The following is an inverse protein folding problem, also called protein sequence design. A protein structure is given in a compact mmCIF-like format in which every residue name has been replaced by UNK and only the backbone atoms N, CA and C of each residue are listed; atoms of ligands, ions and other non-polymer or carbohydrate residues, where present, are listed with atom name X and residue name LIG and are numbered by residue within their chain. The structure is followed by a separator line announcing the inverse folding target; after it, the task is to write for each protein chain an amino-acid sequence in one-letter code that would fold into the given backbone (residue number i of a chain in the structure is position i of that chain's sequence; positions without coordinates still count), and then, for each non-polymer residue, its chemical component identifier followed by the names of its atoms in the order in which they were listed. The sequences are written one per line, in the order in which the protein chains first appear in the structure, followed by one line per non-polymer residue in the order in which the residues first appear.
data_IF_856857436809
#
_entry.id   IF_856857436809
#
_cell.length_a   1.000
_cell.length_b   1.000
_cell.length_c   1.000
_cell.angle_alpha   90.00
_cell.angle_beta   90.00
_cell.angle_gamma   90.00
#
_symmetry.space_group_name_H-M   'P 1'
#
loop_
_entity.id
_entity.type
_entity.pdbx_description
1 polymer ?
#
# COMPACT_ATOMS: atom_id res chain seq x y z
N UNK A 1 17.52 8.05 9.60
CA UNK A 1 16.61 9.02 8.76
C UNK A 1 16.42 8.20 7.41
N UNK A 2 15.44 7.28 6.84
CA UNK A 2 15.16 6.98 5.66
C UNK A 2 14.34 7.86 4.74
N UNK A 3 14.62 8.03 3.25
CA UNK A 3 13.94 8.50 2.48
C UNK A 3 13.24 7.23 1.65
N UNK A 4 11.90 7.93 1.22
CA UNK A 4 11.40 6.83 0.46
C UNK A 4 9.91 7.36 -0.59
N UNK A 5 10.16 7.20 -1.89
CA UNK A 5 9.03 7.10 -2.87
C UNK A 5 7.40 7.17 -2.23
N UNK A 6 6.65 7.34 -2.78
CA UNK A 6 5.32 7.25 -2.16
C UNK A 6 4.81 5.72 -3.32
N UNK A 7 4.61 4.33 -3.04
CA UNK A 7 3.52 3.73 -3.78
C UNK A 7 2.26 3.60 -3.57
N UNK A 8 1.77 3.31 -5.25
CA UNK A 8 0.11 3.42 -4.55
C UNK A 8 -0.39 2.11 -5.44
N UNK A 9 -1.36 1.58 -5.13
CA UNK A 9 -2.10 0.64 -6.11
C UNK A 9 -3.12 1.19 -7.18
N UNK A 10 -2.48 1.31 -8.45
CA UNK A 10 -3.22 2.11 -9.32
C UNK A 10 -4.44 1.40 -9.79
N UNK A 11 -3.87 -0.31 -9.82
CA UNK A 11 -5.46 -1.03 -10.31
C UNK A 11 -5.47 -2.25 -9.33
N UNK A 12 -6.49 -2.84 -9.42
CA UNK A 12 -6.97 -4.01 -8.58
C UNK A 12 -7.58 -4.06 -6.70
N UNK A 13 -7.99 -4.85 -6.55
CA UNK A 13 -8.88 -5.01 -5.11
C UNK A 13 -8.69 -5.70 -4.51
N UNK A 14 -8.17 -5.69 -3.16
CA UNK A 14 -8.25 -6.89 -2.61
C UNK A 14 -9.49 -7.62 -1.99
N UNK A 15 -9.81 -8.92 -2.01
CA UNK A 15 -10.44 -9.62 -2.02
C UNK A 15 -10.14 -10.78 -1.05
N UNK A 16 -11.32 -10.61 -0.25
CA UNK A 16 -11.02 -11.86 1.44
C UNK A 16 -10.82 -12.99 0.84
N UNK A 17 -9.54 -13.68 1.48
CA UNK A 17 -9.22 -14.86 1.38
C UNK A 17 -8.80 -15.04 -0.09
N UNK A 18 -8.20 -14.37 -1.38
CA UNK A 18 -8.02 -14.66 -2.51
C UNK A 18 -6.57 -13.37 -3.00
N UNK A 19 -5.82 -14.36 -3.39
CA UNK A 19 -4.58 -14.09 -4.37
C UNK A 19 -4.84 -12.81 -5.57
N UNK A 20 -4.78 -11.64 -5.70
CA UNK A 20 -5.57 -11.06 -7.15
C UNK A 20 -4.17 -10.38 -7.11
N UNK A 21 -3.85 -9.66 -8.76
CA UNK A 21 -2.72 -8.66 -9.50
C UNK A 21 -2.94 -7.63 -8.95
N UNK A 22 -1.76 -6.91 -8.73
CA UNK A 22 -1.48 -5.39 -8.55
C UNK A 22 -1.08 -4.50 -9.30
N UNK A 23 -1.13 -3.24 -9.97
CA UNK A 23 -0.72 -2.29 -10.46
C UNK A 23 -0.11 -1.54 -9.52
N UNK A 24 0.77 -1.25 -9.01
CA UNK A 24 1.19 -0.69 -8.38
C UNK A 24 2.15 0.35 -8.98
N UNK A 25 1.77 2.03 -8.74
CA UNK A 25 2.83 2.56 -9.27
C UNK A 25 3.69 3.46 -8.64
N UNK A 26 5.00 4.69 -8.70
CA UNK A 26 5.76 4.81 -7.39
C UNK A 26 5.99 6.09 -8.35
N UNK A 27 6.14 7.27 -7.19
CA UNK A 27 6.86 8.61 -7.92
C UNK A 27 8.10 8.35 -8.01
N UNK A 28 8.65 9.28 -8.88
CA UNK A 28 9.88 8.90 -9.51
C UNK A 28 10.58 9.63 -8.23
N UNK A 29 10.69 10.73 -7.07
CA UNK A 29 11.54 10.86 -6.37
C UNK A 29 11.08 10.06 -5.23
N UNK A 30 11.62 10.84 -3.87
CA UNK A 30 11.19 10.21 -2.81
C UNK A 30 10.01 11.87 -2.53
N UNK A 31 9.10 11.52 -1.45
CA UNK A 31 8.03 12.45 -0.96
C UNK A 31 7.67 12.62 0.42
N UNK A 32 8.36 10.94 1.33
CA UNK A 32 8.39 11.50 2.48
C UNK A 32 9.45 10.89 2.64
N UNK A 33 9.95 10.77 4.95
CA UNK A 33 11.26 10.55 5.37
C UNK A 33 10.27 9.91 6.57
N UNK A 34 11.27 8.82 7.08
CA UNK A 34 10.72 7.82 8.02
C UNK A 34 12.10 7.81 9.06
N UNK A 35 11.86 8.21 10.03
CA UNK A 35 13.26 8.00 11.34
C UNK A 35 12.91 6.87 12.33
N UNK A 36 13.62 6.07 12.37
CA UNK A 36 13.14 4.63 13.08
C UNK A 36 14.24 4.42 13.97
N UNK A 37 13.81 4.71 15.32
CA UNK A 37 14.68 4.64 16.37
C UNK A 37 14.07 3.22 17.12
N UNK A 38 15.16 2.21 17.38
CA UNK A 38 14.59 0.75 18.25
C UNK A 38 15.83 0.48 18.51
N UNK A 39 15.09 0.52 19.89
CA UNK A 39 16.02 0.20 21.59
C UNK A 39 15.69 -1.07 22.20
N UNK A 40 16.40 -1.94 22.87
CA UNK A 40 15.98 -2.57 23.96
C UNK A 40 15.04 -2.01 25.16
N UNK A 41 14.00 -2.22 25.66
CA UNK A 41 13.40 -2.04 26.74
C UNK A 41 12.69 -2.97 27.75
N UNK A 42 12.22 -2.67 29.18
CA UNK A 42 11.82 -3.45 29.92
C UNK A 42 10.16 -3.30 29.29
N UNK A 43 9.92 -3.05 28.36
CA UNK A 43 8.45 -3.10 28.27
C UNK A 43 8.59 -2.91 26.54
N UNK A 44 7.44 -3.67 25.76
CA UNK A 44 7.27 -2.93 24.77
C UNK A 44 6.79 -1.70 24.36
N UNK A 45 7.20 -0.44 23.64
CA UNK A 45 6.27 0.75 23.18
C UNK A 45 6.52 1.10 22.03
N UNK A 46 5.67 1.72 21.55
CA UNK A 46 5.30 1.80 19.79
C UNK A 46 4.74 3.81 20.09
N UNK A 47 6.01 4.83 19.56
CA UNK A 47 5.75 6.09 19.77
C UNK A 47 5.28 6.60 18.33
N UNK A 48 4.77 6.82 17.71
CA UNK A 48 4.80 7.43 16.44
C UNK A 48 4.28 9.19 16.64
N UNK A 49 5.35 9.72 15.66
CA UNK A 49 5.02 11.36 15.55
C UNK A 49 5.24 11.58 14.46
N UNK A 50 4.85 12.95 13.89
CA UNK A 50 5.16 13.85 12.98
C UNK A 50 2.92 13.48 12.18
N UNK A 51 3.35 13.11 10.89
CA UNK A 51 2.48 13.09 10.02
C UNK A 51 0.66 11.96 10.67
N UNK A 52 -0.23 12.68 10.85
CA UNK A 52 -1.46 12.11 11.22
C UNK A 52 -2.15 10.65 10.56
N UNK A 53 -1.96 9.45 10.39
CA UNK A 53 -2.95 8.68 9.63
C UNK A 53 -3.58 8.02 9.85
N UNK A 54 -3.75 8.71 11.10
CA UNK A 54 -5.14 7.75 11.74
C UNK A 54 -5.30 6.28 12.85
N UNK A 55 -5.96 6.09 13.08
CA UNK A 55 -5.89 5.62 14.42
C UNK A 55 -5.56 3.83 14.35
N UNK A 56 -6.26 3.45 12.65
CA UNK A 56 -5.72 2.12 11.64
C UNK A 56 -4.46 1.61 11.56
N UNK A 57 -3.69 3.12 11.15
CA UNK A 57 -2.00 3.38 10.84
C UNK A 57 -1.40 2.70 12.16
N UNK A 58 -1.72 3.66 13.28
CA UNK A 58 -1.37 3.34 14.54
C UNK A 58 -1.56 1.63 15.20
N UNK A 59 -2.04 1.06 15.05
CA UNK A 59 -2.75 0.09 15.60
C UNK A 59 -1.90 -0.88 14.87
N UNK A 60 -2.10 -1.00 13.44
CA UNK A 60 -1.31 -1.34 12.60
C UNK A 60 0.79 -1.63 12.45
N UNK A 61 1.00 -0.66 13.03
CA UNK A 61 2.58 -0.50 13.56
C UNK A 61 2.66 -1.05 14.22
N UNK A 62 1.63 -0.42 15.82
CA UNK A 62 2.00 -1.33 17.19
C UNK A 62 2.24 -2.92 16.80
N UNK A 63 1.07 -3.57 15.71
CA UNK A 63 0.63 -5.04 16.69
C UNK A 63 1.73 -5.29 15.45
N UNK A 64 2.84 -4.59 14.42
CA UNK A 64 3.78 -4.82 13.83
C UNK A 64 4.96 -5.29 14.69
N UNK A 65 5.62 -4.24 15.54
CA UNK A 65 6.17 -4.26 16.53
C UNK A 65 6.57 -4.96 17.65
N UNK A 66 4.82 -5.50 18.35
CA UNK A 66 4.72 -5.98 19.55
C UNK A 66 4.54 -7.47 18.81
N UNK A 67 4.84 -7.21 17.76
CA UNK A 67 5.11 -8.95 16.74
C UNK A 67 6.44 -9.21 16.79
N UNK A 68 7.07 -8.74 16.31
CA UNK A 68 8.53 -8.20 16.40
C UNK A 68 9.48 -8.40 17.19
N UNK A 69 8.65 -7.69 18.53
CA UNK A 69 9.67 -7.65 20.09
C UNK A 69 9.21 -9.82 20.34
N UNK A 70 8.08 -9.75 19.94
CA UNK A 70 7.80 -11.16 20.81
C UNK A 70 8.59 -12.44 19.53
N UNK A 71 9.16 -12.13 18.23
CA UNK A 71 9.89 -13.02 17.65
C UNK A 71 11.54 -12.89 18.13
N UNK A 72 11.76 -11.71 18.66
CA UNK A 72 13.31 -11.27 19.12
C UNK A 72 13.25 -12.25 21.04
N UNK A 73 12.19 -12.51 20.89
CA UNK A 73 11.93 -12.58 22.76
C UNK A 73 12.13 -11.51 23.27
N UNK A 74 12.13 -10.89 23.14
CA UNK A 74 12.98 -9.48 23.72
C UNK A 74 12.43 -8.07 23.72
N UNK A 75 11.68 -7.16 24.65
CA UNK A 75 10.72 -5.93 24.56
C UNK A 75 11.47 -5.08 23.98
N UNK A 76 10.99 -4.24 23.04
CA UNK A 76 11.75 -3.47 22.41
C UNK A 76 10.95 -2.02 22.30
N UNK A 77 11.60 -0.86 22.08
CA UNK A 77 11.06 0.66 22.14
C UNK A 77 11.49 0.67 20.90
N UNK A 78 10.17 0.84 19.91
CA UNK A 78 9.94 1.59 18.53
C UNK A 78 9.42 3.16 18.74
N UNK A 79 10.80 4.16 18.38
CA UNK A 79 10.18 5.38 18.39
C UNK A 79 10.46 5.83 16.37
N UNK A 80 8.89 6.31 16.14
CA UNK A 80 9.36 6.62 14.56
C UNK A 80 8.61 8.01 14.37
N UNK A 81 9.58 8.49 13.26
CA UNK A 81 8.95 9.93 13.34
C UNK A 81 8.78 10.01 11.71
N UNK A 82 7.17 10.83 11.36
CA UNK A 82 7.63 10.46 9.59
C UNK A 82 6.98 12.13 9.48
N UNK A 83 7.75 11.92 8.25
CA UNK A 83 8.09 13.68 7.53
C UNK A 83 7.61 13.37 5.93
N UNK A 84 6.44 13.86 5.92
CA UNK A 84 6.07 14.29 4.62
C UNK A 84 6.34 15.81 4.02
N UNK A 85 7.05 15.49 2.48
CA UNK A 85 7.17 17.15 1.87
C UNK A 85 6.03 18.28 1.79
N UNK A 86 5.84 18.81 1.82
CA UNK A 86 4.73 20.07 1.84
C UNK A 86 3.54 19.73 0.82
N UNK A 87 4.28 18.91 -0.26
CA UNK A 87 3.18 18.95 -1.69
C UNK A 87 2.04 17.57 -1.35
N UNK A 88 2.08 17.18 0.14
CA UNK A 88 1.25 15.86 0.30
C UNK A 88 0.30 16.38 1.50
N UNK A 89 -0.64 16.87 1.10
CA UNK A 89 -1.78 17.09 2.78
C UNK A 89 -2.35 15.91 3.24
N UNK A 90 -2.30 14.63 2.47
CA UNK A 90 -3.46 13.65 2.78
C UNK A 90 -2.33 12.29 1.87
N UNK A 91 -1.17 11.80 2.74
CA UNK A 91 -0.83 10.59 2.34
C UNK A 91 -1.27 9.44 2.45
N UNK A 92 -1.04 8.13 1.49
CA UNK A 92 -2.14 7.12 1.46
C UNK A 92 -1.17 6.64 2.73
N UNK A 93 -2.00 5.73 3.85
CA UNK A 93 -1.71 5.17 5.05
C UNK A 93 -1.15 3.85 4.48
N UNK A 94 -1.80 3.08 3.65
CA UNK A 94 -0.91 2.46 2.89
C UNK A 94 0.72 2.22 2.71
N UNK A 95 0.82 3.01 1.98
CA UNK A 95 2.49 3.51 1.56
C UNK A 95 3.18 3.70 2.45
N UNK A 96 2.79 4.58 3.22
CA UNK A 96 3.48 4.71 4.35
C UNK A 96 4.07 3.58 5.31
N UNK A 97 2.79 2.92 5.66
CA UNK A 97 2.90 1.85 6.62
C UNK A 97 3.97 0.32 6.01
N UNK A 98 3.74 0.34 4.61
CA UNK A 98 4.89 -0.25 3.74
C UNK A 98 6.29 -0.12 4.03
N UNK A 99 6.53 1.43 3.86
CA UNK A 99 7.90 2.26 4.33
C UNK A 99 8.19 1.70 5.78
N UNK A 100 7.15 2.37 6.30
CA UNK A 100 8.07 2.31 7.91
C UNK A 100 8.47 1.06 8.53
N UNK A 101 7.64 -0.30 8.28
CA UNK A 101 7.67 -1.61 8.22
C UNK A 101 8.61 -1.97 7.71
N UNK A 102 9.44 -1.88 6.62
CA UNK A 102 10.71 -1.79 5.78
C UNK A 102 11.54 -0.92 6.69
N UNK A 103 11.66 0.41 7.33
CA UNK A 103 12.44 1.34 8.30
C UNK A 103 12.55 0.33 9.40
N UNK A 104 11.78 -0.07 9.95
CA UNK A 104 11.67 -1.21 11.30
C UNK A 104 12.36 -2.22 11.50
N UNK A 105 12.47 -3.16 10.67
CA UNK A 105 13.26 -4.58 9.69
C UNK A 105 15.21 -3.57 9.77
N UNK A 106 14.62 -2.70 8.96
CA UNK A 106 16.03 -2.10 8.44
C UNK A 106 16.99 -1.89 10.16
N UNK A 107 16.14 -1.22 10.72
CA UNK A 107 16.92 -0.11 11.84
C UNK A 107 17.37 -1.28 12.98
N UNK A 108 16.30 -2.65 12.85
CA UNK A 108 16.64 -3.72 13.92
C UNK A 108 17.94 -4.13 13.57
N UNK A 109 17.78 -4.79 12.14
CA UNK A 109 18.86 -5.74 11.32
C UNK A 109 20.30 -4.86 11.71
N UNK A 110 20.45 -3.04 11.40
CA UNK A 110 21.69 -2.51 11.42
C UNK A 110 22.44 -2.11 13.12
N UNK A 111 21.10 -2.28 13.81
CA UNK A 111 21.71 -2.27 15.63
C UNK A 111 22.01 -3.71 15.57
N UNK A 112 22.07 -4.85 14.79
CA UNK A 112 22.45 -6.08 15.20
C UNK A 112 23.64 -6.47 14.56
N UNK A 113 23.71 -5.19 13.53
CA UNK A 113 25.30 -5.69 13.12
C UNK A 113 25.17 -6.16 11.86
N UNK A 114 24.31 -6.34 11.25
CA UNK A 114 23.32 -7.42 9.99
C UNK A 114 23.69 -6.49 8.66
N UNK A 115 23.29 -6.83 7.58
CA UNK A 115 22.87 -6.58 6.21
C UNK A 115 22.18 -7.81 6.13
N UNK A 116 20.44 -7.24 5.58
CA UNK A 116 19.82 -8.76 5.23
C UNK A 116 19.43 -7.53 3.45
N UNK A 117 19.09 -8.39 2.60
CA UNK A 117 19.32 -8.35 1.32
C UNK A 117 17.82 -8.07 0.74
N UNK A 118 17.67 -6.89 -0.23
CA UNK A 118 16.35 -6.66 -0.41
C UNK A 118 15.00 -8.05 -0.50
N UNK A 119 15.14 -9.21 -0.71
CA UNK A 119 14.10 -10.25 -0.34
C UNK A 119 14.18 -10.85 1.07
N UNK A 120 15.12 -11.13 1.73
CA UNK A 120 15.23 -10.85 3.09
C UNK A 120 14.65 -10.01 3.92
N UNK A 121 14.86 -8.80 3.64
CA UNK A 121 13.86 -7.28 4.09
C UNK A 121 11.98 -7.46 4.24
N UNK A 122 12.11 -8.09 3.19
CA UNK A 122 10.58 -8.06 2.01
C UNK A 122 9.88 -9.29 3.10
N UNK A 123 10.40 -10.52 2.88
CA UNK A 123 10.52 -11.73 3.59
C UNK A 123 9.83 -11.50 5.29
N UNK A 124 11.06 -10.82 5.58
CA UNK A 124 10.82 -10.51 6.92
C UNK A 124 9.64 -9.71 7.29
N UNK A 125 9.33 -8.73 6.75
CA UNK A 125 8.74 -7.65 6.49
C UNK A 125 6.96 -8.32 6.80
N UNK A 126 6.75 -8.79 5.45
CA UNK A 126 5.60 -10.05 5.26
C UNK A 126 5.40 -11.16 6.24
N UNK A 127 6.42 -11.86 6.54
CA UNK A 127 5.72 -12.63 7.95
C UNK A 127 5.54 -12.24 9.24
N UNK A 128 6.14 -10.52 9.47
CA UNK A 128 5.34 -10.31 10.67
C UNK A 128 4.11 -9.79 10.41
N UNK A 129 3.61 -9.22 9.31
CA UNK A 129 2.17 -8.65 9.17
C UNK A 129 1.57 -10.12 9.12
N UNK A 130 1.86 -11.02 8.66
CA UNK A 130 1.17 -12.12 8.10
C UNK A 130 0.62 -12.28 10.38
N UNK A 131 1.70 -12.56 11.07
CA UNK A 131 1.74 -12.96 12.71
C UNK A 131 0.19 -11.77 13.24
N UNK A 132 1.54 -10.57 12.54
CA UNK A 132 -0.20 -9.58 13.34
C UNK A 132 -1.28 -9.49 13.07
N UNK A 133 -1.45 -10.34 12.03
CA UNK A 133 -2.81 -10.23 11.58
C UNK A 133 -3.22 -8.47 10.70
N UNK A 134 -2.32 -7.88 10.32
CA UNK A 134 -2.34 -7.06 8.89
C UNK A 134 -1.39 -7.36 7.76
N UNK A 135 -1.38 -8.71 7.71
CA UNK A 135 -1.05 -9.23 6.16
C UNK A 135 -1.88 -9.31 5.13
N UNK A 136 -1.56 -8.47 3.96
CA UNK A 136 -2.39 -7.78 3.27
C UNK A 136 -1.21 -7.90 1.95
N UNK A 137 -2.17 -8.74 0.77
CA UNK A 137 -1.06 -9.07 -0.30
C UNK A 137 -0.89 -7.67 -1.13
N UNK A 138 -1.51 -6.31 -1.24
CA UNK A 138 -0.84 -5.31 -2.01
C UNK A 138 -0.40 -4.83 -1.11
N UNK A 139 -0.10 -4.82 0.37
CA UNK A 139 1.27 -3.96 0.97
C UNK A 139 2.50 -4.48 0.76
N UNK A 140 2.94 -5.76 0.42
CA UNK A 140 3.88 -6.49 -0.02
C UNK A 140 4.18 -5.92 -1.51
N UNK A 141 2.90 -5.67 -2.21
CA UNK A 141 3.03 -5.28 -3.70
C UNK A 141 3.72 -3.88 -3.04
N UNK A 142 3.44 -2.75 -2.62
CA UNK A 142 4.05 -1.44 -1.82
C UNK A 142 5.59 -1.78 -1.90
N UNK A 143 5.64 -2.63 -0.89
CA UNK A 143 6.79 -2.72 -0.63
C UNK A 143 8.23 -3.26 -1.58
N UNK A 144 7.61 -3.96 -2.27
CA UNK A 144 8.36 -4.82 -3.53
C UNK A 144 8.54 -3.41 -4.38
N UNK A 145 7.63 -2.54 -5.08
CA UNK A 145 7.80 -1.49 -5.57
C UNK A 145 8.56 -0.79 -4.94
N UNK A 146 8.26 -0.08 -3.74
CA UNK A 146 9.34 0.70 -2.83
C UNK A 146 10.74 0.32 -3.39
N UNK A 147 11.07 -0.67 -3.06
CA UNK A 147 12.51 -1.56 -2.77
C UNK A 147 13.02 -1.70 -3.92
N UNK A 148 12.36 -1.48 -5.23
CA UNK A 148 12.86 -1.80 -6.98
C UNK A 148 13.01 -0.23 -7.27
N UNK A 149 12.38 0.02 -6.73
CA UNK A 149 11.97 2.10 -6.96
C UNK A 149 11.07 2.03 -8.75
N UNK A 150 10.53 0.98 -8.75
CA UNK A 150 9.88 0.70 -10.07
C UNK A 150 8.44 0.58 -10.07
N UNK A 151 7.72 1.30 -11.01
CA UNK A 151 6.22 0.65 -10.96
C UNK A 151 6.33 -0.86 -11.46
N UNK A 152 5.26 -1.87 -11.23
CA UNK A 152 5.08 -2.91 -11.33
C UNK A 152 3.81 -3.62 -11.19
N UNK A 153 3.44 -4.92 -11.99
CA UNK A 153 2.46 -5.44 -11.87
C UNK A 153 3.42 -6.70 -11.05
N UNK A 154 2.28 -6.90 -9.26
CA UNK A 154 2.64 -7.74 -8.47
C UNK A 154 1.63 -8.14 -8.00
N UNK A 155 1.70 -10.21 -8.00
CA UNK A 155 0.70 -11.02 -7.52
C UNK A 155 1.88 -12.02 -6.45
N UNK A 156 0.90 -12.18 -5.63
CA UNK A 156 1.74 -12.68 -4.28
C UNK A 156 2.30 -13.93 -4.57
N UNK A 157 3.30 -14.51 -4.81
CA UNK A 157 4.00 -15.81 -5.18
C UNK A 157 4.45 -15.96 -6.11
N UNK A 158 4.51 -14.84 -7.46
CA UNK A 158 4.68 -14.14 -8.02
C UNK A 158 5.78 -13.97 -8.63
N UNK A 159 7.11 -13.66 -9.61
CA UNK A 159 8.00 -12.75 -9.44
C UNK A 159 7.51 -11.09 -10.35
N UNK A 160 7.54 -10.26 -9.70
CA UNK A 160 6.87 -9.11 -10.17
C UNK A 160 7.42 -8.80 -11.65
N UNK A 161 6.46 -7.93 -12.13
CA UNK A 161 7.12 -7.47 -13.42
C UNK A 161 6.90 -5.85 -13.75
N UNK A 162 8.22 -5.57 -14.42
CA UNK A 162 8.03 -4.13 -14.77
C UNK A 162 7.06 -3.60 -15.57
N UNK A 163 6.46 -2.49 -15.32
CA UNK A 163 5.88 -1.49 -16.27
C UNK A 163 6.68 -1.05 -17.55
N UNK A 164 7.85 -0.70 -16.75
CA UNK A 164 8.68 0.29 -17.32
C UNK A 164 8.28 0.54 -19.20
N UNK A 165 7.20 1.81 -19.03
CA UNK A 165 6.68 2.84 -20.45
C UNK A 165 7.72 3.72 -20.39
N UNK A 166 8.48 4.35 -19.46
CA UNK A 166 9.07 5.90 -19.31
C UNK A 166 7.39 6.56 -19.44
N UNK A 167 6.67 6.32 -19.49
CA UNK A 167 5.40 7.21 -19.26
C UNK A 167 5.09 7.97 -17.80
N UNK A 168 4.72 9.20 -17.40
CA UNK A 168 4.58 10.22 -16.79
C UNK A 168 2.76 10.11 -16.55
N UNK A 169 2.22 9.72 -15.34
CA UNK A 169 0.63 9.45 -14.76
C UNK A 169 1.38 10.83 -13.68
N UNK A 170 -0.24 11.46 -13.87
CA UNK A 170 -0.42 12.73 -12.90
C UNK A 170 -1.56 11.71 -12.47
N UNK A 171 -1.60 12.28 -10.98
CA UNK A 171 -2.46 11.44 -10.04
C UNK A 171 -3.36 12.45 -9.04
N UNK A 172 -4.14 12.55 -8.60
CA UNK A 172 -5.07 13.54 -7.46
C UNK A 172 -5.37 12.69 -6.72
N UNK A 173 -4.36 13.22 -4.95
CA UNK A 173 -4.54 12.32 -4.03
C UNK A 173 -5.85 13.09 -2.95
N UNK A 174 -6.57 12.21 -2.57
CA UNK A 174 -8.05 12.89 -2.39
C UNK A 174 -8.21 12.61 -0.74
N UNK A 175 -7.65 11.76 -0.14
CA UNK A 175 -7.62 11.41 0.98
C UNK A 175 -8.10 9.88 1.32
N UNK A 176 -8.66 9.27 2.44
CA UNK A 176 -9.47 8.21 2.79
C UNK A 176 -10.88 8.00 3.66
N UNK A 177 -11.75 7.06 2.69
CA UNK A 177 -13.29 6.65 3.10
C UNK A 177 -12.85 5.47 4.76
N UNK A 178 -13.96 5.16 5.01
CA UNK A 178 -13.51 4.05 6.06
C UNK A 178 -14.78 2.94 5.14
N UNK A 179 -13.71 1.99 5.13
CA UNK A 179 -15.14 0.64 4.63
C UNK A 179 -15.95 0.19 5.82
N UNK A 180 -17.38 -0.44 4.85
CA UNK A 180 -18.20 -0.81 6.25
C UNK A 180 -17.53 -2.05 6.06
N UNK A 181 -17.79 -2.80 7.53
CA UNK A 181 -17.73 -4.59 8.00
C UNK A 181 -18.33 -5.15 7.52
N UNK A 182 -20.02 -5.00 7.06
CA UNK A 182 -20.65 -6.01 6.77
C UNK A 182 -21.01 -6.71 5.67
N UNK A 183 -20.23 -6.02 4.26
CA UNK A 183 -20.68 -6.50 3.17
C UNK A 183 -20.19 -7.96 2.45
N UNK A 184 -18.57 -8.33 2.84
CA UNK A 184 -17.74 -9.53 2.57
C UNK A 184 -18.97 -10.54 3.07
N UNK A 185 -19.72 -10.52 4.08
CA UNK A 185 -20.02 -12.17 4.74
C UNK A 185 -21.22 -12.29 3.83
N UNK A 186 -21.72 -11.55 3.24
CA UNK A 186 -22.75 -11.71 2.54
C UNK A 186 -22.84 -12.64 0.87
N UNK A 187 -21.30 -12.49 0.71
CA UNK A 187 -20.79 -12.76 -0.44
C UNK A 187 -20.49 -14.48 -0.72
N UNK A 188 -21.16 -15.39 -1.38
CA UNK A 188 -20.84 -16.59 -1.08
C UNK A 188 -19.75 -17.10 -2.49
N UNK A 189 -18.35 -18.11 -2.12
CA UNK A 189 -17.42 -18.50 -2.76
C UNK A 189 -17.67 -18.40 -4.11
N UNK A 190 -18.92 -18.79 -5.14
CA UNK A 190 -18.77 -18.65 -6.26
C UNK A 190 -18.82 -16.94 -6.88
N UNK A 191 -19.20 -15.90 -6.25
CA UNK A 191 -19.61 -14.61 -6.33
C UNK A 191 -18.07 -14.15 -6.22
N UNK A 192 -17.39 -14.30 -5.41
CA UNK A 192 -16.14 -13.85 -4.62
C UNK A 192 -15.17 -14.61 -6.43
N UNK A 193 -15.30 -15.87 -6.49
CA UNK A 193 -14.59 -16.20 -7.32
C UNK A 193 -14.70 -15.43 -8.70
N UNK A 194 -15.99 -15.39 -9.09
CA UNK A 194 -16.07 -14.42 -10.29
C UNK A 194 -15.56 -12.77 -10.18
N UNK A 195 -15.78 -12.21 -9.16
CA UNK A 195 -14.97 -10.80 -8.80
C UNK A 195 -13.50 -10.88 -8.33
N UNK A 196 -13.34 -12.11 -8.55
CA UNK A 196 -11.41 -12.07 -8.36
C UNK A 196 -11.02 -12.39 -9.84
N UNK A 197 -11.86 -13.20 -10.84
CA UNK A 197 -11.60 -13.06 -11.95
C UNK A 197 -11.63 -12.06 -12.89
N UNK A 198 -12.63 -10.89 -12.65
CA UNK A 198 -13.13 -9.52 -13.21
C UNK A 198 -12.02 -8.52 -12.72
N UNK A 199 -11.68 -8.34 -11.56
CA UNK A 199 -10.53 -7.74 -11.42
C UNK A 199 -8.92 -8.03 -11.63
N UNK A 200 -8.87 -9.39 -11.64
CA UNK A 200 -7.67 -9.67 -12.59
C UNK A 200 -7.80 -9.39 -13.80
N UNK A 201 -8.83 -9.32 -14.85
CA UNK A 201 -8.54 -8.85 -15.86
C UNK A 201 -8.76 -7.87 -15.79
N UNK A 202 -9.55 -7.26 -15.06
CA UNK A 202 -9.04 -5.37 -15.08
C UNK A 202 -7.39 -4.93 -15.34
N UNK A 203 -6.91 -5.75 -14.14
CA UNK A 203 -5.66 -5.50 -13.92
C UNK A 203 -4.96 -5.94 -15.76
N UNK A 204 -5.13 -7.10 -16.36
CA UNK A 204 -4.37 -7.33 -17.18
C UNK A 204 -4.85 -6.40 -18.44
N UNK A 205 -6.21 -6.41 -18.87
CA UNK A 205 -5.94 -5.56 -19.80
C UNK A 205 -5.78 -3.87 -19.40
N UNK A 206 -5.71 -3.39 -18.37
CA UNK A 206 -5.21 -2.36 -17.55
C UNK A 206 -3.22 -2.33 -17.83
N UNK A 207 -2.99 -2.96 -17.44
CA UNK A 207 -1.22 -3.42 -18.44
C UNK A 207 -1.31 -3.37 -19.71
N UNK A 208 -2.10 -3.76 -20.43
CA UNK A 208 -1.55 -4.37 -21.98
C UNK A 208 -2.33 -2.48 -22.66
N UNK A 209 -3.01 -1.41 -21.98
CA UNK A 209 -3.34 -0.07 -22.47
C UNK A 209 -2.31 0.86 -21.61
N UNK A 210 -1.61 0.61 -20.83
CA UNK A 210 -0.46 1.33 -20.41
C UNK A 210 0.63 0.86 -21.36
N UNK A 211 0.82 0.29 -21.45
CA UNK A 211 2.12 -0.62 -22.70
C UNK A 211 1.58 0.62 -24.32
N UNK A 212 0.07 0.87 -23.98
CA UNK A 212 -0.30 1.28 -25.80
C UNK A 212 -0.52 2.55 -25.48
N UNK A 213 0.18 2.64 -24.50
CA UNK A 213 0.01 4.73 -23.86
C UNK A 213 -1.58 5.08 -24.34
N UNK A 214 -2.61 4.17 -24.23
CA UNK A 214 -3.93 4.53 -23.99
C UNK A 214 -4.60 5.42 -22.83
N UNK A 215 -4.82 6.43 -23.38
CA UNK A 215 -5.73 7.74 -22.31
C UNK A 215 -6.99 6.86 -21.56
N UNK A 216 -7.45 5.71 -22.04
CA UNK A 216 -8.87 5.68 -21.39
C UNK A 216 -8.63 4.37 -20.45
N UNK A 217 -6.99 3.80 -20.03
CA UNK A 217 -6.88 3.13 -19.12
C UNK A 217 -7.02 3.44 -17.40
N UNK A 218 -7.22 4.77 -17.38
CA UNK A 218 -7.34 5.24 -15.57
C UNK A 218 -9.55 4.86 -15.81
N UNK A 219 -10.40 5.29 -17.07
CA UNK A 219 -11.67 4.79 -17.09
C UNK A 219 -12.08 3.33 -16.60
N UNK A 220 -11.03 2.31 -17.34
CA UNK A 220 -11.34 0.78 -17.51
C UNK A 220 -11.26 0.66 -15.86
N UNK A 221 -10.05 0.89 -15.45
CA UNK A 221 -9.76 1.01 -13.83
C UNK A 221 -10.34 1.24 -12.72
N UNK A 222 -11.54 3.14 -12.93
CA UNK A 222 -12.30 3.48 -12.25
C UNK A 222 -13.69 2.79 -12.42
N UNK A 223 -13.78 2.29 -13.28
CA UNK A 223 -15.00 1.19 -13.81
C UNK A 223 -15.08 0.15 -12.75
N UNK A 224 -13.75 -0.53 -13.01
CA UNK A 224 -13.61 -2.18 -12.51
C UNK A 224 -13.63 -1.73 -10.77
N UNK A 225 -12.89 -1.42 -10.52
CA UNK A 225 -12.26 -0.90 -8.98
C UNK A 225 -13.22 -0.51 -8.22
N UNK A 226 -13.96 0.79 -8.74
CA UNK A 226 -14.96 1.10 -7.87
C UNK A 226 -16.55 0.00 -7.69
N UNK A 227 -16.47 -0.62 -8.80
CA UNK A 227 -17.48 -1.84 -8.74
C UNK A 227 -17.21 -2.92 -7.75
N UNK A 228 -16.22 -3.27 -7.73
CA UNK A 228 -15.54 -4.36 -6.93
C UNK A 228 -16.18 -3.67 -5.45
N UNK A 229 -15.01 -2.37 -4.94
CA UNK A 229 -15.03 -2.18 -4.33
C UNK A 229 -16.51 -1.79 -3.39
N UNK A 230 -17.40 -1.26 -4.24
CA UNK A 230 -18.95 -1.27 -3.87
C UNK A 230 -19.47 -2.56 -3.89
N UNK A 231 -19.50 -3.46 -4.51
CA UNK A 231 -19.89 -4.91 -3.84
C UNK A 231 -19.17 -6.00 -3.02
N UNK A 232 -18.07 -5.35 -2.43
CA UNK A 232 -17.20 -6.24 -1.38
C UNK A 232 -17.31 -5.71 -0.24
N UNK A 233 -17.43 -4.26 -0.06
CA UNK A 233 -17.29 -3.10 0.52
C UNK A 233 -18.14 -2.34 1.36
N UNK A 234 -19.01 -2.11 0.26
CA UNK A 234 -20.67 -1.29 0.44
C UNK A 234 -19.92 0.16 -0.17
N UNK A 235 -18.70 0.42 -0.48
CA UNK A 235 -18.56 2.08 0.04
C UNK A 235 -19.12 2.45 -1.57
N UNK A 236 -19.48 3.74 -1.44
CA UNK A 236 -20.84 4.50 -2.07
C UNK A 236 -18.76 4.79 -3.57
N UNK A 237 -19.28 4.75 -4.89
CA UNK A 237 -18.74 4.98 -5.56
C UNK A 237 -18.40 6.42 -5.45
N UNK A 238 -17.01 6.66 -6.34
CA UNK A 238 -16.97 8.12 -5.97
C UNK A 238 -17.50 9.04 -7.12
N UNK A 239 -17.77 10.43 -6.78
CA UNK A 239 -18.38 11.21 -8.42
C UNK A 239 -17.22 11.35 -8.70
N UNK A 240 -17.55 12.11 -9.86
CA UNK A 240 -16.17 12.71 -11.19
C UNK A 240 -15.30 11.47 -11.35
N UNK A 241 -14.31 11.83 -12.14
CA UNK A 241 -13.06 11.07 -12.47
C UNK A 241 -12.35 10.50 -11.71
N UNK A 242 -13.28 10.08 -10.09
CA UNK A 242 -12.45 9.68 -9.31
C UNK A 242 -12.40 7.91 -8.94
N UNK A 243 -11.51 6.99 -8.26
CA UNK A 243 -11.78 5.93 -8.41
C UNK A 243 -11.06 5.12 -6.72
N UNK A 244 -11.90 4.49 -6.12
CA UNK A 244 -11.16 3.81 -4.84
C UNK A 244 -9.66 2.88 -5.26
N UNK A 245 -8.80 3.25 -4.05
CA UNK A 245 -7.31 1.97 -4.43
C UNK A 245 -7.61 1.68 -2.98
N UNK A 246 -7.05 0.35 -2.62
CA UNK A 246 -7.05 -0.18 -1.06
C UNK A 246 -5.81 1.11 -0.21
N UNK A 247 -6.65 1.02 1.15
CA UNK A 247 -5.67 0.87 2.05
C UNK A 247 -5.61 0.57 3.52
N UNK A 248 -5.11 0.58 4.59
CA UNK A 248 -5.27 -0.25 5.85
C UNK A 248 -6.50 -0.54 6.01
N UNK A 249 -7.30 -1.49 6.26
CA UNK A 249 -9.03 -1.25 6.20
C UNK A 249 -9.15 0.00 5.87
N UNK A 250 -9.25 0.74 4.85
CA UNK A 250 -9.80 1.51 4.30
C UNK A 250 -9.76 1.51 2.95
N UNK A 251 -10.03 2.76 2.22
CA UNK A 251 -10.18 2.91 0.66
C UNK A 251 -9.82 4.46 0.67
N UNK A 252 -8.58 4.51 -0.04
CA UNK A 252 -7.91 5.66 -0.43
C UNK A 252 -8.55 6.38 -1.77
N UNK A 253 -8.80 7.44 -1.89
CA UNK A 253 -9.69 8.02 -3.17
C UNK A 253 -8.36 8.63 -4.29
N UNK A 254 -8.44 8.56 -5.07
CA UNK A 254 -7.23 9.02 -6.53
C UNK A 254 -8.13 9.37 -7.69
N UNK A 255 -7.93 10.81 -7.96
CA UNK A 255 -8.68 11.15 -9.26
C UNK A 255 -7.79 11.37 -10.45
N UNK A 256 -8.12 11.97 -11.82
CA UNK A 256 -7.62 12.97 -12.91
C UNK A 256 -7.50 14.05 -12.26
N UNK A 257 -5.93 14.73 -12.19
CA UNK A 257 -5.98 15.91 -12.31
C UNK A 257 -6.78 16.72 -12.35
N UNK A 258 -7.51 18.09 -11.31
CA UNK A 258 -8.51 19.26 -11.57
C UNK A 258 -9.74 18.47 -11.58
N UNK A 259 -9.71 17.58 -10.77
CA UNK A 259 -10.89 16.53 -10.59
C UNK A 259 -11.39 16.78 -8.59
N UNK A 260 -10.41 16.74 -7.95
CA UNK A 260 -10.48 16.67 -6.71
C UNK A 260 -10.13 18.20 -6.14
N UNK A 261 -10.15 18.23 -4.95
CA UNK A 261 -9.75 19.45 -3.88
C UNK A 261 -8.20 18.60 -3.17
N UNK A 262 -7.63 17.41 -4.38
CA UNK A 262 -6.46 16.71 -3.56
C UNK A 262 -5.10 17.46 -4.15
N UNK A 263 -4.07 16.51 -4.18
CA UNK A 263 -2.72 16.92 -4.32
C UNK A 263 -2.02 15.93 -5.89
N UNK A 264 -1.60 16.88 -6.05
CA UNK A 264 -1.39 16.25 -7.92
C UNK A 264 -0.15 15.95 -7.76
N UNK A 265 0.34 14.13 -7.40
CA UNK A 265 1.34 13.83 -7.80
C UNK A 265 1.60 13.17 -8.99
N UNK A 266 2.60 13.30 -9.95
CA UNK A 266 3.30 12.70 -10.78
C UNK A 266 4.06 10.77 -10.23
N UNK A 267 3.46 10.12 -11.19
CA UNK A 267 4.34 8.42 -11.23
C UNK A 267 4.80 8.37 -12.26
N UNK A 268 5.58 7.52 -12.44
CA UNK A 268 6.42 6.49 -13.38
C UNK A 268 5.92 5.48 -13.97
N UNK A 269 5.70 5.48 -15.07
CA UNK A 269 5.22 3.75 -15.22
C UNK A 269 6.94 3.10 -16.22
#
# INVERSE_FOLDING_TARGET
MYEFPLALVFAGVPIPGKINPYIVLITPNPVFSIDVEVEESETTSTTIDGVRLGWRYDIAVKSFVDTLAARLEQPIKASIVIRTSDAIAYPPAASIYAATTLAIVKSVVEAAGYELDSREMLDSASSIDDEAGVGLDYIDGLREAIMLGKSIVYRRGEEPVELSTGTRLELELVGEEDIGEEVVEVLGDPLLSALTRLSGLAVLEAVQRLRESREDVFKLVQRADNAVFYLLYGVETPRADCKWTPSLQRVYGICKPGTGLGDILEFVL
#
